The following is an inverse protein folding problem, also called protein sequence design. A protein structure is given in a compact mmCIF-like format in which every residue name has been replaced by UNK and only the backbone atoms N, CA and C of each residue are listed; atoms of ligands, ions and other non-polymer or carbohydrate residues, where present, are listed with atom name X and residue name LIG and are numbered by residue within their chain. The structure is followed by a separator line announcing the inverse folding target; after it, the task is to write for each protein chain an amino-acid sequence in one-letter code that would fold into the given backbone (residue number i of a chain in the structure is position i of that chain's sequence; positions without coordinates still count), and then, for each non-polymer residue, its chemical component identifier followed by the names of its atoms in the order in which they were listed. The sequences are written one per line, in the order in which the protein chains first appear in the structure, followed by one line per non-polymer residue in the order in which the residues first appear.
data_IF_056921949494
#
_entry.id   IF_056921949494
#
_cell.length_a   1.000
_cell.length_b   1.000
_cell.length_c   1.000
_cell.angle_alpha   90.00
_cell.angle_beta   90.00
_cell.angle_gamma   90.00
#
_symmetry.space_group_name_H-M   'P 1'
#
loop_
_entity.id
_entity.type
_entity.pdbx_description
1 polymer ?
#
# COMPACT_ATOMS: atom_id res chain seq x y z
N UNK A 1 -35.81 -57.13 -9.04
CA UNK A 1 -35.93 -55.10 -8.77
C UNK A 1 -34.70 -54.38 -9.28
N UNK A 2 -34.88 -54.17 -10.28
CA UNK A 2 -33.80 -53.10 -10.61
C UNK A 2 -34.72 -51.56 -10.75
N UNK A 3 -33.65 -50.61 -9.61
CA UNK A 3 -33.66 -49.58 -9.82
C UNK A 3 -32.49 -48.76 -9.20
N UNK A 4 -32.12 -48.47 -10.93
CA UNK A 4 -31.23 -47.21 -11.21
C UNK A 4 -31.91 -46.00 -10.69
N UNK A 5 -31.40 -45.23 -10.15
CA UNK A 5 -32.01 -43.92 -10.05
C UNK A 5 -30.13 -43.10 -9.95
N UNK A 6 -29.58 -43.18 -10.87
CA UNK A 6 -28.52 -41.98 -11.36
C UNK A 6 -29.14 -40.70 -10.95
N UNK A 7 -28.69 -39.62 -9.61
CA UNK A 7 -28.88 -38.78 -9.13
C UNK A 7 -27.75 -37.57 -9.34
N UNK A 8 -27.69 -37.01 -10.43
CA UNK A 8 -26.51 -35.71 -10.99
C UNK A 8 -25.46 -35.33 -9.84
N UNK A 9 -24.30 -35.85 -9.35
CA UNK A 9 -23.51 -35.30 -8.37
C UNK A 9 -22.96 -33.98 -9.38
N UNK A 10 -22.92 -32.38 -8.70
CA UNK A 10 -22.46 -31.63 -9.60
C UNK A 10 -21.09 -31.69 -9.93
N UNK A 11 -20.88 -31.32 -11.22
CA UNK A 11 -19.40 -31.70 -12.02
C UNK A 11 -19.10 -30.40 -11.45
N UNK A 12 -17.92 -30.65 -10.12
CA UNK A 12 -17.07 -30.15 -9.54
C UNK A 12 -15.82 -29.72 -10.46
N UNK A 13 -16.23 -28.53 -11.66
CA UNK A 13 -15.25 -27.77 -12.50
C UNK A 13 -14.14 -28.05 -11.96
N UNK A 14 -12.74 -28.59 -12.58
CA UNK A 14 -11.71 -28.26 -11.60
C UNK A 14 -11.84 -26.66 -11.18
N UNK A 15 -11.04 -26.62 -10.61
CA UNK A 15 -10.68 -24.73 -9.37
C UNK A 15 -9.51 -25.03 -10.54
N UNK A 16 -9.94 -24.90 -11.57
CA UNK A 16 -8.88 -23.55 -12.38
C UNK A 16 -8.20 -22.30 -11.17
N UNK A 17 -7.13 -22.74 -10.77
CA UNK A 17 -6.53 -22.20 -10.05
C UNK A 17 -6.02 -21.18 -11.27
N UNK A 18 -6.75 -19.88 -11.11
CA UNK A 18 -6.37 -18.49 -11.45
C UNK A 18 -5.68 -18.42 -10.62
N UNK A 19 -4.02 -19.07 -10.76
CA UNK A 19 -2.60 -17.91 -10.80
C UNK A 19 -2.63 -17.19 -11.61
N UNK A 20 -3.81 -16.63 -12.41
CA UNK A 20 -3.46 -15.27 -13.34
C UNK A 20 -3.06 -14.44 -12.63
N UNK A 21 -1.41 -15.17 -12.53
CA UNK A 21 -0.52 -13.69 -12.28
C UNK A 21 -0.26 -13.24 -11.04
N UNK A 22 0.60 -13.61 -10.49
CA UNK A 22 1.84 -12.24 -9.72
C UNK A 22 1.74 -11.42 -10.59
N UNK A 23 1.01 -10.30 -10.90
CA UNK A 23 0.80 -9.22 -11.40
C UNK A 23 1.72 -8.47 -11.04
N UNK A 24 3.35 -8.71 -11.39
CA UNK A 24 4.13 -7.71 -10.88
C UNK A 24 3.91 -6.16 -11.16
N UNK A 25 4.12 -5.41 -10.53
CA UNK A 25 3.42 -3.91 -10.73
C UNK A 25 4.74 -3.07 -11.95
N UNK A 26 6.26 -3.93 -12.31
CA UNK A 26 6.81 -3.48 -12.88
C UNK A 26 6.52 -3.07 -14.20
N UNK A 27 5.54 -4.00 -14.86
CA UNK A 27 5.01 -2.67 -15.81
C UNK A 27 4.29 -1.45 -16.00
N UNK A 28 3.86 -1.44 -14.80
CA UNK A 28 3.00 0.14 -14.87
C UNK A 28 3.78 0.92 -15.16
N UNK A 29 5.18 0.83 -15.19
CA UNK A 29 6.05 2.37 -15.39
C UNK A 29 5.83 2.94 -16.98
N UNK A 30 5.56 2.05 -17.98
CA UNK A 30 5.11 2.51 -19.21
C UNK A 30 4.01 3.31 -19.46
N UNK A 31 3.01 3.40 -18.19
CA UNK A 31 2.20 3.96 -18.45
C UNK A 31 2.74 5.91 -17.80
N UNK A 32 3.10 6.94 -18.26
CA UNK A 32 3.50 8.05 -18.18
C UNK A 32 2.58 9.06 -17.86
N UNK A 33 1.49 8.63 -18.48
CA UNK A 33 -0.13 10.11 -17.48
C UNK A 33 -0.69 9.00 -17.07
N UNK A 34 -0.52 7.64 -16.42
CA UNK A 34 -1.82 7.11 -15.28
C UNK A 34 -0.98 8.01 -13.88
N UNK A 35 -2.71 8.52 -13.46
CA UNK A 35 -2.87 9.29 -12.51
C UNK A 35 -3.69 8.62 -11.32
N UNK A 36 -4.25 7.87 -11.53
CA UNK A 36 -4.97 6.50 -10.48
C UNK A 36 -4.84 5.30 -10.95
N UNK A 37 -4.12 4.60 -9.58
CA UNK A 37 -4.09 3.50 -9.65
C UNK A 37 -4.45 2.76 -8.41
N UNK A 38 -5.40 1.54 -9.00
CA UNK A 38 -5.97 1.01 -8.07
C UNK A 38 -5.91 -0.88 -8.01
N UNK A 39 -5.49 -0.87 -6.73
CA UNK A 39 -4.84 -2.48 -6.85
C UNK A 39 -5.48 -2.87 -5.43
N UNK A 40 -6.49 -3.01 -5.07
CA UNK A 40 -7.61 -3.37 -4.05
C UNK A 40 -8.02 -5.15 -4.72
N UNK A 41 -7.86 -5.61 -3.50
CA UNK A 41 -8.08 -7.76 -3.41
C UNK A 41 -6.97 -8.07 -4.14
N UNK A 42 -5.74 -7.75 -4.00
CA UNK A 42 -4.28 -8.29 -5.13
C UNK A 42 -3.72 -9.34 -4.13
N UNK A 43 -3.77 -9.08 -2.89
CA UNK A 43 -3.11 -10.03 -2.34
C UNK A 43 -1.83 -9.42 -1.61
N UNK A 44 -1.02 -8.28 -2.02
CA UNK A 44 0.35 -7.47 -2.33
C UNK A 44 0.83 -7.81 -0.58
N UNK A 45 1.67 -8.25 -0.10
CA UNK A 45 2.55 -7.83 0.92
C UNK A 45 3.27 -6.64 1.16
N UNK A 46 3.97 -6.11 2.32
CA UNK A 46 4.53 -5.10 2.57
C UNK A 46 5.92 -4.56 1.56
N UNK A 47 6.55 -5.89 0.85
CA UNK A 47 7.56 -6.03 0.17
C UNK A 47 7.26 -5.91 -1.42
N UNK A 48 5.94 -5.43 -2.11
CA UNK A 48 5.29 -5.18 -3.06
C UNK A 48 6.71 -4.24 -3.34
N UNK A 49 7.36 -4.26 -5.16
CA UNK A 49 7.98 -2.88 -5.50
C UNK A 49 7.07 -2.26 -6.78
N UNK A 50 6.92 -1.17 -6.78
CA UNK A 50 6.33 -0.57 -7.79
C UNK A 50 8.32 -0.01 -8.42
N UNK A 51 7.74 -0.04 -10.23
CA UNK A 51 8.24 1.35 -10.88
C UNK A 51 7.81 3.05 -10.19
N UNK A 52 9.20 3.48 -10.94
CA UNK A 52 8.84 4.88 -10.45
C UNK A 52 7.80 5.59 -11.16
N UNK A 53 7.09 6.18 -10.50
CA UNK A 53 5.41 6.93 -11.08
C UNK A 53 5.46 8.28 -11.13
N UNK A 54 5.80 9.01 -11.09
CA UNK A 54 6.07 10.74 -10.49
C UNK A 54 4.03 11.17 -11.17
N UNK A 55 3.64 10.51 -12.16
CA UNK A 55 2.57 10.61 -12.85
C UNK A 55 1.29 10.32 -11.66
N UNK A 56 1.61 9.44 -11.08
CA UNK A 56 0.44 8.62 -9.76
C UNK A 56 -0.13 9.89 -8.71
N UNK A 57 -0.94 10.26 -8.63
CA UNK A 57 -1.21 11.30 -7.59
C UNK A 57 -2.71 10.48 -6.72
N UNK A 58 -2.99 8.94 -6.81
CA UNK A 58 -4.14 8.65 -6.21
C UNK A 58 -3.70 6.52 -6.71
N UNK A 59 -3.62 6.63 -4.96
CA UNK A 59 -3.34 5.07 -4.87
C UNK A 59 -4.29 4.50 -3.97
N UNK A 60 -4.76 3.12 -4.52
CA UNK A 60 -6.03 2.47 -3.52
C UNK A 60 -5.44 1.20 -3.58
N UNK A 61 -5.29 0.53 -2.59
CA UNK A 61 -4.27 -0.79 -1.86
C UNK A 61 -5.03 -1.54 -0.93
N UNK A 62 -7.05 -1.47 -0.97
CA UNK A 62 -7.83 -2.15 0.58
C UNK A 62 -7.14 -3.32 0.05
N UNK A 63 -7.99 -4.52 1.05
CA UNK A 63 -7.99 -5.56 1.17
C UNK A 63 -6.79 -5.84 0.90
N UNK A 64 -5.74 -6.18 0.79
CA UNK A 64 -4.19 -6.61 0.54
C UNK A 64 -3.64 -7.19 2.09
N UNK A 65 -2.46 -7.59 1.44
CA UNK A 65 -1.88 -8.49 2.80
C UNK A 65 -0.53 -7.65 3.28
N UNK A 66 -0.74 -6.70 3.59
CA UNK A 66 0.55 -5.38 3.97
C UNK A 66 0.13 -5.68 5.82
N UNK A 67 1.44 -5.85 6.21
CA UNK A 67 1.54 -6.15 7.54
C UNK A 67 2.72 -5.25 8.06
N UNK A 68 3.60 -5.21 7.51
CA UNK A 68 4.86 -4.12 7.74
C UNK A 68 4.34 -3.04 7.22
N UNK A 69 3.56 -1.74 8.06
CA UNK A 69 3.39 -0.77 7.40
C UNK A 69 4.56 0.88 7.24
N UNK A 70 5.73 0.58 8.43
CA UNK A 70 7.02 1.15 7.14
C UNK A 70 7.75 0.92 6.26
N UNK A 71 7.65 -0.39 6.04
CA UNK A 71 8.13 -0.76 4.44
C UNK A 71 7.60 -0.28 3.74
N UNK A 72 6.11 -0.49 3.82
CA UNK A 72 5.09 -0.05 2.71
C UNK A 72 5.32 1.22 2.50
N UNK A 73 5.17 1.98 3.39
CA UNK A 73 5.17 3.53 3.31
C UNK A 73 6.13 4.24 2.68
N UNK A 74 7.13 3.59 2.69
CA UNK A 74 8.62 3.84 2.38
C UNK A 74 8.19 3.73 0.74
N UNK A 75 8.23 2.15 0.43
CA UNK A 75 7.94 2.22 -1.32
C UNK A 75 7.16 3.62 -1.84
N UNK A 76 5.64 3.67 -0.89
CA UNK A 76 4.69 4.50 -1.48
C UNK A 76 5.50 5.82 -1.74
N UNK A 77 6.31 6.25 -0.98
CA UNK A 77 7.03 7.83 -0.50
C UNK A 77 7.80 7.52 -2.17
N UNK A 78 9.12 6.61 -1.80
CA UNK A 78 9.99 6.31 -3.09
C UNK A 78 9.54 6.56 -4.33
N UNK A 79 7.98 5.87 -4.63
CA UNK A 79 7.62 5.26 -5.74
C UNK A 79 7.30 6.15 -6.20
N UNK A 80 6.15 6.98 -5.58
CA UNK A 80 5.30 7.87 -5.58
C UNK A 80 4.59 9.25 -5.43
N UNK A 81 6.44 10.35 -5.89
CA UNK A 81 6.73 11.82 -5.03
C UNK A 81 5.34 12.18 -4.97
N UNK A 82 4.65 12.08 -5.87
CA UNK A 82 3.52 13.18 -6.17
C UNK A 82 2.33 12.76 -5.44
N UNK A 83 1.71 12.01 -4.56
CA UNK A 83 1.03 11.00 -4.19
C UNK A 83 -0.08 12.15 -3.49
N UNK A 84 -1.01 12.05 -3.42
CA UNK A 84 -2.21 12.99 -2.89
C UNK A 84 -3.04 12.37 -1.76
N UNK A 85 -3.47 11.46 -2.53
CA UNK A 85 -4.75 10.39 -1.97
C UNK A 85 -3.99 8.72 -1.89
N UNK A 86 -4.47 8.18 -0.91
CA UNK A 86 -3.57 6.95 -0.39
C UNK A 86 -4.90 6.21 0.16
N UNK A 87 -5.32 5.21 -0.13
CA UNK A 87 -6.15 4.06 0.28
C UNK A 87 -5.70 2.61 0.89
N UNK A 88 -5.59 2.47 1.91
CA UNK A 88 -5.05 1.20 2.50
C UNK A 88 -6.13 0.81 3.50
N UNK A 89 -7.26 0.70 3.42
CA UNK A 89 -8.34 0.54 4.29
C UNK A 89 -8.39 -1.18 4.21
N UNK A 90 -8.49 -1.90 5.29
CA UNK A 90 -8.41 -3.40 5.55
C UNK A 90 -7.26 -4.18 5.09
N UNK A 91 -6.39 -3.30 5.35
CA UNK A 91 -5.39 -4.32 5.57
C UNK A 91 -4.74 -4.42 6.97
N UNK A 92 -3.75 -5.54 6.99
CA UNK A 92 -2.76 -5.83 8.73
C UNK A 92 -2.59 -4.69 9.49
N UNK A 93 -1.71 -3.50 8.44
CA UNK A 93 -1.06 -2.51 9.06
C UNK A 93 -1.83 -1.35 8.82
N UNK A 94 -3.26 -1.41 8.86
CA UNK A 94 -4.21 -0.12 8.82
C UNK A 94 -5.25 -0.57 9.64
N UNK A 95 -5.30 -0.42 10.84
CA UNK A 95 -6.31 -1.35 11.88
C UNK A 95 -7.25 0.26 11.87
N UNK A 96 -8.81 -0.42 11.47
CA UNK A 96 -10.01 0.53 11.44
C UNK A 96 -10.75 0.19 12.27
N UNK A 97 -11.86 0.43 12.85
CA UNK A 97 -12.81 -0.12 13.71
C UNK A 97 -13.78 -1.57 12.57
N UNK A 98 -13.68 -0.75 11.37
CA UNK A 98 -13.90 -2.05 10.46
C UNK A 98 -13.21 -3.61 10.47
N UNK A 99 -11.66 -3.72 10.94
CA UNK A 99 -11.51 -4.82 10.74
C UNK A 99 -10.93 -4.91 12.34
N UNK A 100 -11.81 -4.55 13.62
CA UNK A 100 -11.30 -4.69 14.75
C UNK A 100 -10.23 -4.35 15.43
N UNK A 101 -9.61 -3.56 14.31
CA UNK A 101 -9.23 -1.94 15.27
C UNK A 101 -9.64 -1.19 16.58
N UNK A 102 -8.74 -0.84 17.30
CA UNK A 102 -9.05 0.35 18.14
C UNK A 102 -9.07 1.60 17.59
N UNK A 103 -9.57 2.98 18.19
CA UNK A 103 -9.80 3.98 17.63
C UNK A 103 -8.12 4.69 17.95
N UNK A 104 -7.69 4.26 19.24
CA UNK A 104 -6.03 4.38 19.53
C UNK A 104 -5.31 4.17 18.11
N UNK A 105 -5.39 2.81 18.00
CA UNK A 105 -4.79 2.20 16.58
C UNK A 105 -4.38 2.75 15.73
N UNK A 106 -6.02 3.18 15.01
CA UNK A 106 -6.37 4.39 13.77
C UNK A 106 -5.48 5.18 13.77
N UNK A 107 -5.95 5.77 14.66
CA UNK A 107 -5.27 7.41 15.30
C UNK A 107 -3.43 7.20 15.12
N UNK A 108 -2.89 6.43 15.80
CA UNK A 108 -1.25 6.10 15.09
C UNK A 108 -0.73 5.79 14.47
N UNK A 109 -1.71 4.48 13.36
CA UNK A 109 -1.72 4.89 12.16
C UNK A 109 -1.56 5.94 10.99
N UNK A 110 -2.49 6.37 11.34
CA UNK A 110 -2.98 7.72 10.84
C UNK A 110 -2.08 8.96 10.88
N UNK A 111 -1.34 9.26 11.90
CA UNK A 111 -0.49 10.03 12.73
C UNK A 111 0.72 9.39 11.84
N UNK A 112 0.98 8.14 12.18
CA UNK A 112 2.44 7.73 11.32
C UNK A 112 2.21 7.65 9.70
N UNK A 113 1.80 7.33 8.89
CA UNK A 113 1.26 8.06 8.03
C UNK A 113 1.19 9.02 6.93
N UNK A 114 1.25 9.76 7.79
CA UNK A 114 0.77 11.58 7.38
C UNK A 114 2.45 11.87 7.39
N UNK A 115 2.57 11.16 9.17
CA UNK A 115 4.48 12.08 9.01
C UNK A 115 5.12 11.71 7.80
N UNK A 116 4.93 10.92 7.63
CA UNK A 116 6.00 9.97 6.53
C UNK A 116 6.18 10.62 5.24
N UNK A 117 4.48 10.89 4.66
CA UNK A 117 3.87 11.33 3.46
C UNK A 117 3.36 13.28 3.27
N UNK A 118 4.62 13.67 3.44
CA UNK A 118 4.03 15.31 3.55
C UNK A 118 2.79 15.80 2.52
N UNK A 119 3.10 15.13 1.48
CA UNK A 119 2.28 15.61 -0.38
C UNK A 119 0.53 14.88 0.25
N UNK A 120 0.66 14.05 1.03
CA UNK A 120 -0.74 13.81 1.24
C UNK A 120 -1.51 14.38 1.59
N UNK A 121 -3.11 14.57 0.71
CA UNK A 121 -4.02 15.42 1.34
C UNK A 121 -5.33 14.68 1.73
N UNK A 122 -5.96 13.06 1.09
CA UNK A 122 -6.86 12.28 1.63
C UNK A 122 -6.00 10.75 2.33
N UNK A 123 -6.82 10.05 3.03
CA UNK A 123 -6.18 8.91 3.80
C UNK A 123 -7.27 8.24 3.97
N UNK A 124 -7.37 7.13 3.76
CA UNK A 124 -8.67 6.08 3.31
C UNK A 124 -9.98 6.59 3.71
N UNK A 125 -10.42 8.06 3.29
CA UNK A 125 -11.58 8.54 2.78
C UNK A 125 -11.66 9.82 3.24
N UNK A 126 -10.83 9.92 4.30
CA UNK A 126 -10.52 11.49 5.02
C UNK A 126 -9.37 12.29 4.64
N UNK A 127 -10.17 13.87 4.38
CA UNK A 127 -9.16 15.04 4.48
C UNK A 127 -7.91 15.10 5.60
N UNK A 128 -6.63 15.02 4.96
CA UNK A 128 -5.72 15.29 6.14
C UNK A 128 -5.67 16.41 6.34
N UNK A 129 -6.01 17.41 7.69
CA UNK A 129 -6.37 18.47 8.27
C UNK A 129 -4.88 18.96 8.53
N UNK A 130 -4.69 20.29 8.64
CA UNK A 130 -2.98 21.15 8.97
C UNK A 130 -2.52 20.72 10.47
N UNK A 131 -4.05 20.78 11.31
CA UNK A 131 -4.01 20.30 12.36
C UNK A 131 -3.18 18.81 12.93
N UNK A 132 -3.79 18.31 12.18
CA UNK A 132 -3.25 16.49 12.88
C UNK A 132 -1.81 16.52 11.93
N UNK A 133 -1.76 16.99 10.39
CA UNK A 133 -0.53 17.31 10.11
C UNK A 133 0.92 17.77 11.37
N UNK A 134 0.29 19.09 12.06
CA UNK A 134 1.33 19.41 12.96
C UNK A 134 1.25 18.30 14.02
N UNK A 135 -0.04 17.75 14.34
CA UNK A 135 0.48 16.55 15.65
C UNK A 135 1.43 15.54 15.33
N UNK A 136 1.01 14.67 13.89
CA UNK A 136 1.95 13.82 13.52
C UNK A 136 3.64 14.25 13.32
N UNK A 137 3.93 15.04 12.66
CA UNK A 137 5.46 16.00 12.56
C UNK A 137 5.67 15.71 14.08
N UNK A 138 5.22 16.30 15.19
CA UNK A 138 5.79 16.20 16.61
C UNK A 138 5.74 14.51 16.99
N UNK A 139 4.90 13.92 16.58
CA UNK A 139 5.14 12.18 17.37
C UNK A 139 5.79 12.10 16.96
N UNK A 140 5.73 11.93 14.84
CA UNK A 140 7.05 10.93 14.44
C UNK A 140 7.65 11.68 14.23
N UNK A 141 8.87 12.10 14.87
CA UNK A 141 10.52 12.60 13.82
C UNK A 141 10.48 11.73 12.31
N UNK A 142 10.56 12.53 11.29
CA UNK A 142 11.04 12.02 10.43
C UNK A 142 12.54 12.08 10.30
N UNK A 143 12.95 10.16 10.72
CA UNK A 143 14.08 9.68 10.56
C UNK A 143 14.32 10.29 9.25
N UNK A 144 14.81 10.84 8.93
CA UNK A 144 15.91 11.20 7.80
C UNK A 144 17.07 10.37 7.42
N UNK A 145 16.78 9.14 6.60
CA UNK A 145 18.07 8.14 6.44
C UNK A 145 18.99 9.06 5.99
N UNK A 146 20.15 8.98 7.07
CA UNK A 146 21.71 10.02 7.12
C UNK A 146 22.35 9.31 5.71
N UNK A 147 21.53 9.34 4.17
CA UNK A 147 22.39 9.01 3.11
C UNK A 147 23.04 10.33 2.37
N UNK A 148 24.16 10.24 2.53
CA UNK A 148 25.16 11.59 1.71
C UNK A 148 26.14 12.40 2.36
N UNK A 149 26.84 11.79 3.45
CA UNK A 149 27.99 12.50 3.54
C UNK A 149 29.58 11.91 3.00
N UNK A 150 29.42 10.63 3.04
CA UNK A 150 31.21 10.01 2.66
C UNK A 150 31.17 10.39 0.98
N UNK A 151 31.57 11.63 0.55
CA UNK A 151 32.03 11.75 -0.81
C UNK A 151 33.58 11.73 -0.21
N UNK A 152 34.37 11.34 -1.04
CA UNK A 152 35.63 11.69 -1.38
C UNK A 152 36.73 12.27 -0.39
N UNK A 153 37.69 11.77 0.02
CA UNK A 153 38.75 11.96 0.63
C UNK A 153 39.89 10.51 0.45
N UNK A 154 40.58 9.70 -1.15
CA UNK A 154 40.89 8.82 -1.57
C UNK A 154 41.41 9.35 -2.95
N UNK A 155 42.17 10.01 -3.13
CA UNK A 155 42.91 9.88 -4.60
C UNK A 155 43.66 11.64 -3.97
N UNK A 156 44.36 11.11 -3.30
CA UNK A 156 45.88 11.80 -3.21
C UNK A 156 47.16 10.96 -2.36
N UNK A 157 47.32 10.17 -2.45
CA UNK A 157 49.25 9.81 -2.34
C UNK A 157 49.54 9.74 -3.68
#
# INVERSE_FOLDING_TARGET
MCSEQTASRPVELPENHTSCCQRSPALLGELEKLSTLILDCNSYSSHVKFPYMPSVTTVWINKNKIGNLPTFVEEIRSKFPNIKILSMMNNESAPSYFNGGSLDQYIDYRQYVISQIPSLKILDDTEVLEKERAQAKKTYRIQRTREGSKKRKELQN
#
